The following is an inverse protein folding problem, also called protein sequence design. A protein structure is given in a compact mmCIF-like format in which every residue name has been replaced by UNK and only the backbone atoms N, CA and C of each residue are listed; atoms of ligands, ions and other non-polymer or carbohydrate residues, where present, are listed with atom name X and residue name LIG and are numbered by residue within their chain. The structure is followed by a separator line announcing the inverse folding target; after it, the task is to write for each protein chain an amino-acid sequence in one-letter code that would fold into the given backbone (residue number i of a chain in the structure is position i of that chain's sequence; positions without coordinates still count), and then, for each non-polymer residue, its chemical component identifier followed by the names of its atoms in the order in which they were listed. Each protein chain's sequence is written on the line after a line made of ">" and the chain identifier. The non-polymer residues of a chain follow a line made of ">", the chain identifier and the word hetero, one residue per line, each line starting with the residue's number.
data_IF_834426007939
#
_entry.id   IF_834426007939
#
_cell.length_a   1.000
_cell.length_b   1.000
_cell.length_c   1.000
_cell.angle_alpha   90.00
_cell.angle_beta   90.00
_cell.angle_gamma   90.00
#
_symmetry.space_group_name_H-M   'P 1'
#
loop_
_entity.id
_entity.type
_entity.pdbx_description
1 polymer ?
#
# COMPACT_ATOMS: atom_id res chain seq x y z
N UNK A 1 26.30 -4.86 -26.40
CA UNK A 1 25.26 -5.11 -27.19
C UNK A 1 23.93 -5.97 -26.88
N UNK A 2 23.44 -5.81 -26.06
CA UNK A 2 22.18 -6.55 -25.05
C UNK A 2 20.76 -6.23 -25.21
N UNK A 3 20.40 -5.57 -25.83
CA UNK A 3 18.99 -4.31 -26.60
C UNK A 3 18.36 -5.61 -27.09
N UNK A 4 19.13 -6.67 -28.35
CA UNK A 4 18.30 -7.37 -28.94
C UNK A 4 17.93 -8.77 -28.82
N UNK A 5 18.56 -9.33 -28.20
CA UNK A 5 18.50 -10.86 -28.11
C UNK A 5 16.85 -11.16 -26.95
N UNK A 6 16.49 -10.08 -26.05
CA UNK A 6 15.73 -10.46 -25.73
C UNK A 6 14.08 -10.36 -26.14
N UNK A 7 13.83 -9.42 -27.29
CA UNK A 7 13.05 -8.88 -28.37
C UNK A 7 12.70 -10.15 -29.02
N UNK A 8 13.47 -11.03 -29.63
CA UNK A 8 12.83 -11.95 -30.55
C UNK A 8 11.92 -13.29 -29.92
N UNK A 9 12.69 -13.73 -28.87
CA UNK A 9 12.60 -14.89 -28.21
C UNK A 9 10.52 -15.38 -28.07
N UNK A 10 10.11 -14.21 -27.38
CA UNK A 10 8.70 -14.00 -27.14
C UNK A 10 7.94 -13.70 -28.22
N UNK A 11 8.26 -13.41 -29.26
CA UNK A 11 7.69 -12.77 -30.61
C UNK A 11 6.96 -14.14 -31.33
N UNK A 12 7.74 -15.09 -31.43
CA UNK A 12 7.25 -16.49 -31.83
C UNK A 12 6.16 -17.30 -31.78
N UNK A 13 5.17 -16.86 -31.05
CA UNK A 13 4.32 -17.41 -30.50
C UNK A 13 2.69 -16.79 -30.78
N UNK A 14 2.66 -15.30 -31.21
CA UNK A 14 1.56 -14.42 -31.33
C UNK A 14 1.91 -13.98 -32.90
N UNK A 15 0.93 -15.57 -33.38
CA UNK A 15 0.31 -15.56 -34.32
C UNK A 15 -0.71 -14.35 -34.56
N UNK A 16 -0.82 -13.63 -35.08
CA UNK A 16 -1.79 -12.29 -35.29
C UNK A 16 -2.33 -12.38 -36.01
N UNK A 17 -4.13 -12.53 -35.16
CA UNK A 17 -5.33 -12.67 -35.85
C UNK A 17 -5.77 -11.13 -35.52
N UNK A 18 -5.65 -10.27 -36.44
CA UNK A 18 -6.51 -8.80 -37.03
C UNK A 18 -8.04 -9.13 -36.95
N UNK A 19 -8.65 -8.66 -35.87
CA UNK A 19 -9.96 -7.76 -37.07
C UNK A 19 -10.62 -6.68 -35.57
N UNK A 20 -11.48 -5.97 -35.97
CA UNK A 20 -12.55 -4.89 -35.55
C UNK A 20 -12.25 -4.09 -34.54
N UNK A 21 -12.26 -2.94 -34.37
CA UNK A 21 -12.89 -1.96 -33.86
C UNK A 21 -13.69 -1.70 -32.44
N UNK A 22 -12.99 -0.97 -31.71
CA UNK A 22 -13.48 -0.81 -30.42
C UNK A 22 -12.37 -0.15 -29.56
N UNK A 23 -12.58 1.48 -29.36
CA UNK A 23 -11.59 2.31 -28.29
C UNK A 23 -12.74 1.58 -27.05
N UNK A 24 -11.57 0.77 -26.61
CA UNK A 24 -11.77 0.11 -25.30
C UNK A 24 -10.52 0.21 -24.51
N UNK A 25 -10.55 1.71 -23.59
CA UNK A 25 -9.44 2.05 -23.01
C UNK A 25 -9.63 1.06 -21.53
N UNK A 26 -8.69 -0.15 -21.87
CA UNK A 26 -8.74 -1.42 -20.41
C UNK A 26 -7.65 -0.38 -19.73
N UNK A 27 -7.94 0.00 -18.88
CA UNK A 27 -7.54 0.47 -17.45
C UNK A 27 -6.83 -1.24 -17.17
N UNK A 28 -5.37 -1.25 -17.10
CA UNK A 28 -4.75 -2.38 -16.51
C UNK A 28 -4.89 -2.30 -15.21
N UNK A 29 -5.80 -2.76 -14.50
CA UNK A 29 -5.86 -2.91 -13.11
C UNK A 29 -4.46 -3.71 -12.20
N UNK A 30 -3.36 -2.79 -11.95
CA UNK A 30 -2.46 -3.30 -11.11
C UNK A 30 -3.17 -3.49 -9.79
N UNK A 31 -3.63 -4.92 -9.94
CA UNK A 31 -3.91 -5.78 -8.66
C UNK A 31 -2.67 -6.01 -7.83
N UNK A 32 -1.86 -5.12 -6.85
CA UNK A 32 -1.22 -5.23 -6.19
C UNK A 32 -0.47 -6.52 -5.83
N UNK A 33 0.24 -7.48 -5.52
CA UNK A 33 0.81 -8.28 -5.06
C UNK A 33 0.07 -8.40 -3.51
N UNK A 34 -0.95 -8.61 -3.16
CA UNK A 34 -1.58 -8.70 -1.58
C UNK A 34 -0.70 -9.23 -0.45
N UNK A 35 -0.02 -10.44 -0.85
CA UNK A 35 0.87 -11.70 -0.23
C UNK A 35 2.17 -11.18 -0.05
N UNK A 36 2.52 -10.31 -1.06
CA UNK A 36 4.29 -9.57 -0.98
C UNK A 36 3.92 -8.40 0.39
N UNK A 37 2.82 -7.23 0.01
CA UNK A 37 2.76 -6.18 0.80
C UNK A 37 2.06 -6.83 2.18
N UNK A 38 1.21 -7.27 2.30
CA UNK A 38 0.83 -8.25 3.59
C UNK A 38 2.11 -8.60 4.40
N UNK A 39 2.56 -9.50 3.87
CA UNK A 39 4.15 -9.74 4.77
C UNK A 39 5.11 -8.63 5.46
N UNK A 40 5.35 -7.93 3.99
CA UNK A 40 6.47 -6.80 4.94
C UNK A 40 5.32 -5.73 5.50
N UNK A 41 4.26 -5.48 5.39
CA UNK A 41 3.93 -4.67 6.32
C UNK A 41 3.74 -5.64 7.86
N UNK A 42 3.73 -6.53 8.13
CA UNK A 42 3.71 -7.45 9.62
C UNK A 42 5.26 -7.36 9.67
N UNK A 43 6.56 -7.62 8.82
CA UNK A 43 7.45 -7.76 9.12
C UNK A 43 8.16 -6.72 9.90
N UNK A 44 7.45 -5.11 9.01
CA UNK A 44 7.73 -4.03 9.93
C UNK A 44 7.14 -3.91 10.99
N UNK A 45 5.86 -3.94 11.45
CA UNK A 45 5.92 -4.20 12.43
C UNK A 45 6.40 -5.21 13.52
N UNK A 46 7.14 -6.41 13.36
CA UNK A 46 7.47 -7.15 14.08
C UNK A 46 9.18 -5.72 14.83
N UNK A 47 9.68 -5.86 13.18
CA UNK A 47 10.84 -4.90 13.85
C UNK A 47 10.41 -3.90 14.21
N UNK A 48 9.09 -3.30 14.70
CA UNK A 48 9.04 -2.11 15.29
C UNK A 48 8.47 -2.04 16.76
N UNK A 49 8.66 -3.69 17.03
CA UNK A 49 8.05 -4.64 18.60
C UNK A 49 6.78 -4.10 18.48
N UNK A 50 6.11 -3.99 17.40
CA UNK A 50 4.36 -3.75 17.69
C UNK A 50 3.76 -5.51 17.58
N UNK A 51 3.98 -6.33 18.63
CA UNK A 51 3.92 -7.73 18.71
C UNK A 51 2.34 -7.88 19.34
N UNK A 52 1.34 -6.84 20.20
CA UNK A 52 0.35 -6.92 20.90
C UNK A 52 -0.97 -7.21 20.07
N UNK A 53 -1.08 -7.83 19.22
CA UNK A 53 -2.13 -8.46 18.47
C UNK A 53 -1.62 -9.50 17.41
N UNK A 54 -2.72 -10.15 17.04
CA UNK A 54 -2.99 -11.64 15.66
C UNK A 54 -2.59 -10.75 14.33
N UNK A 55 -1.52 -11.40 13.48
CA UNK A 55 -1.65 -10.72 12.01
C UNK A 55 -2.25 -10.44 11.57
N UNK A 56 -3.83 -10.96 11.88
CA UNK A 56 -5.17 -10.66 11.70
C UNK A 56 -5.84 -9.42 12.16
N UNK A 57 -5.61 -9.26 13.53
CA UNK A 57 -5.81 -7.78 13.17
C UNK A 57 -5.03 -6.58 13.10
N UNK A 58 -3.51 -7.15 12.77
CA UNK A 58 -2.73 -5.61 12.45
C UNK A 58 -3.00 -5.53 10.91
N UNK A 59 -3.35 -6.19 9.83
CA UNK A 59 -3.84 -6.22 9.09
C UNK A 59 -5.25 -5.75 8.39
N UNK A 60 -6.12 -6.16 9.38
CA UNK A 60 -7.30 -5.23 9.32
C UNK A 60 -7.22 -3.63 9.64
N UNK A 61 -6.74 -3.52 10.72
CA UNK A 61 -6.21 -1.92 10.78
C UNK A 61 -5.54 -1.51 9.73
N UNK A 62 -4.26 -2.09 9.51
CA UNK A 62 -3.84 -1.60 8.45
C UNK A 62 -4.22 -1.08 6.93
N UNK A 63 -5.13 -2.10 6.90
CA UNK A 63 -6.40 -2.18 5.51
C UNK A 63 -7.06 -0.74 5.88
N UNK A 64 -8.04 -0.83 7.29
CA UNK A 64 -8.93 0.09 7.23
C UNK A 64 -8.11 2.05 7.42
N UNK A 65 -6.80 1.85 7.66
CA UNK A 65 -6.32 2.90 7.96
C UNK A 65 -5.79 3.81 6.68
N UNK A 66 -5.57 2.35 5.73
CA UNK A 66 -5.36 2.96 3.95
C UNK A 66 -6.67 2.97 3.30
N UNK A 67 -7.62 2.71 3.87
CA UNK A 67 -8.98 2.72 3.62
C UNK A 67 -9.69 4.26 3.60
N UNK A 68 -9.57 4.32 5.35
CA UNK A 68 -9.62 5.81 5.66
C UNK A 68 -8.71 7.42 4.65
N UNK A 69 -7.75 6.62 4.80
CA UNK A 69 -6.64 8.00 4.21
C UNK A 69 -7.42 7.88 2.31
N UNK A 70 -8.04 7.08 1.88
CA UNK A 70 -8.35 6.72 0.55
C UNK A 70 -9.39 7.39 0.35
N UNK A 71 -10.32 7.34 1.75
CA UNK A 71 -11.81 8.11 1.74
C UNK A 71 -11.23 9.62 1.85
N UNK A 72 -10.09 10.08 1.97
CA UNK A 72 -9.89 11.63 2.62
C UNK A 72 -10.24 11.57 4.52
N UNK A 73 -10.05 10.85 4.93
CA UNK A 73 -10.08 11.32 6.02
C UNK A 73 -8.40 11.72 6.48
N UNK A 74 -8.36 12.77 6.95
CA UNK A 74 -6.87 13.17 7.31
C UNK A 74 -6.41 12.37 8.32
N UNK A 75 -4.53 12.31 8.06
CA UNK A 75 -3.69 11.24 9.07
C UNK A 75 -3.77 11.52 10.68
N UNK A 76 -4.05 12.58 11.15
CA UNK A 76 -4.18 12.66 12.59
C UNK A 76 -5.65 11.93 12.98
N UNK A 77 -6.54 12.24 12.70
CA UNK A 77 -7.95 11.81 12.27
C UNK A 77 -7.84 10.34 12.25
N UNK A 78 -7.10 9.68 10.99
CA UNK A 78 -6.68 8.16 11.34
C UNK A 78 -6.12 7.64 12.13
N UNK A 79 -4.76 8.30 13.07
CA UNK A 79 -4.17 7.88 13.98
C UNK A 79 -5.16 7.53 15.31
N UNK A 80 -5.90 9.22 14.96
CA UNK A 80 -7.12 9.11 16.33
C UNK A 80 -8.09 7.49 16.07
N UNK A 81 -8.70 7.24 15.44
CA UNK A 81 -9.36 5.98 15.03
C UNK A 81 -8.49 4.86 15.37
N UNK A 82 -7.05 4.66 14.95
CA UNK A 82 -6.20 3.44 15.51
C UNK A 82 -6.03 3.72 17.08
N UNK A 83 -5.97 4.82 17.55
CA UNK A 83 -5.99 4.78 18.44
C UNK A 83 -7.04 4.42 19.68
N UNK A 84 -8.09 5.18 19.19
CA UNK A 84 -9.53 4.92 20.14
C UNK A 84 -10.39 3.56 19.63
N UNK A 85 -10.31 2.80 18.26
CA UNK A 85 -11.14 1.91 18.10
C UNK A 85 -10.35 0.46 18.24
N UNK A 86 -8.96 0.53 17.92
CA UNK A 86 -7.92 -0.52 17.92
C UNK A 86 -7.25 -0.77 19.50
N UNK A 87 -7.12 0.63 20.47
CA UNK A 87 -6.38 0.39 21.08
C UNK A 87 -5.41 0.89 21.50
N UNK A 88 -4.89 1.39 20.19
CA UNK A 88 -2.99 1.54 20.11
C UNK A 88 -2.75 2.64 21.08
N UNK A 89 -1.34 2.84 21.27
CA UNK A 89 -0.37 3.55 22.72
C UNK A 89 -0.34 4.60 21.22
N UNK A 90 -0.30 5.78 21.25
CA UNK A 90 -0.19 6.99 20.49
C UNK A 90 1.04 6.69 19.43
N UNK A 91 2.25 6.34 20.09
CA UNK A 91 3.48 5.91 19.33
C UNK A 91 3.24 4.36 18.15
N UNK A 92 2.86 3.77 18.75
CA UNK A 92 2.43 2.55 17.79
C UNK A 92 1.47 2.65 16.92
N UNK A 93 0.28 3.82 17.27
CA UNK A 93 -0.69 4.05 15.75
C UNK A 93 -0.16 4.88 14.79
N UNK A 94 0.83 5.49 15.44
CA UNK A 94 1.58 6.16 13.87
C UNK A 94 3.04 5.21 13.90
N UNK A 95 3.25 4.64 13.52
CA UNK A 95 4.39 3.30 13.41
C UNK A 95 3.11 2.67 12.71
N UNK A 96 2.15 1.89 12.71
CA UNK A 96 1.18 1.23 12.33
C UNK A 96 1.19 1.81 10.96
N UNK A 97 0.21 3.69 11.16
CA UNK A 97 0.04 3.90 9.91
C UNK A 97 1.20 4.24 8.79
N UNK A 98 2.33 4.50 9.36
CA UNK A 98 3.95 4.44 8.75
C UNK A 98 4.08 3.24 7.58
N UNK A 99 3.67 2.24 8.72
CA UNK A 99 4.25 0.88 7.90
C UNK A 99 3.13 0.53 7.11
N UNK A 100 1.58 0.67 7.10
CA UNK A 100 0.78 0.47 6.79
C UNK A 100 0.63 1.34 4.97
N UNK A 101 1.06 3.00 4.84
CA UNK A 101 1.12 3.03 3.49
C UNK A 101 2.59 3.18 2.92
N UNK A 102 3.43 2.59 3.72
CA UNK A 102 4.66 2.21 2.75
C UNK A 102 4.72 0.46 2.33
N UNK A 103 3.90 -0.25 3.01
CA UNK A 103 3.66 -1.44 2.28
C UNK A 103 2.30 -1.48 1.80
N UNK A 104 1.13 -1.41 2.41
CA UNK A 104 -0.12 -1.47 1.90
C UNK A 104 -0.80 -0.53 0.71
N UNK A 105 -0.23 0.66 1.26
CA UNK A 105 -1.05 1.76 0.45
C UNK A 105 -0.24 2.81 -0.28
N UNK A 106 1.28 2.35 -0.88
CA UNK A 106 1.87 3.57 -1.05
C UNK A 106 1.77 4.44 -2.11
N UNK A 107 0.23 4.65 -2.69
CA UNK A 107 -0.75 5.55 -3.11
C UNK A 107 -0.58 6.68 -2.16
N UNK A 108 -0.72 6.42 -0.75
CA UNK A 108 -1.17 7.43 0.37
C UNK A 108 0.57 8.11 1.23
N UNK A 109 1.40 7.47 0.41
CA UNK A 109 2.55 7.28 1.46
C UNK A 109 3.07 8.85 1.35
N UNK A 110 2.95 9.57 0.26
CA UNK A 110 3.53 11.14 0.41
C UNK A 110 2.64 11.89 0.97
N UNK A 111 0.72 11.60 0.98
CA UNK A 111 -0.40 12.34 1.63
C UNK A 111 0.36 11.87 3.56
N UNK A 112 1.09 10.90 4.04
CA UNK A 112 0.72 10.85 5.24
C UNK A 112 2.65 12.07 6.03
N UNK A 113 3.21 11.43 4.70
CA UNK A 113 4.65 12.26 4.84
C UNK A 113 4.64 13.93 4.67
N UNK A 114 3.84 14.56 3.71
CA UNK A 114 3.24 16.01 3.88
C UNK A 114 2.77 16.03 5.18
N UNK A 115 2.17 15.26 5.50
CA UNK A 115 1.57 15.83 6.99
C UNK A 115 2.65 15.81 8.06
N UNK A 116 3.05 14.77 8.23
CA UNK A 116 4.37 14.20 8.72
C UNK A 116 5.01 15.45 9.15
N UNK A 117 5.65 16.22 7.81
CA UNK A 117 6.45 17.36 7.71
C UNK A 117 6.10 18.79 8.33
N UNK A 118 4.87 18.64 8.19
CA UNK A 118 3.71 19.73 8.61
C UNK A 118 3.93 20.09 10.24
N UNK A 119 4.14 18.89 10.93
CA UNK A 119 3.95 18.54 12.24
C UNK A 119 5.17 19.03 13.23
N UNK A 120 6.58 18.79 12.24
CA UNK A 120 7.64 19.32 13.08
C UNK A 120 7.83 20.60 12.80
N UNK A 121 7.46 21.33 12.12
CA UNK A 121 7.98 22.67 11.95
C UNK A 121 6.95 23.77 12.50
N UNK A 122 5.94 22.73 13.59
CA UNK A 122 5.22 23.16 14.48
C UNK A 122 6.08 23.38 16.10
#
# INVERSE_FOLDING_TARGET
>A
MILQRHIERRQNMVRIAALAAGLTVTTVLAAAPAAASESGYLMRLEKANISAMSAADALHWGTAACDALRDGTPPDETISMLRNDAGFRPRHAGQLLGAAVAELCPDQYQTVMDWAHAQIGR
#
